data_IF_835064315352
#
_entry.id   IF_835064315352
#
_cell.length_a   1.000
_cell.length_b   1.000
_cell.length_c   1.000
_cell.angle_alpha   90.00
_cell.angle_beta   90.00
_cell.angle_gamma   90.00
#
_symmetry.space_group_name_H-M   'P 1'
#
loop_
_entity.id
_entity.type
_entity.pdbx_description
1 polymer ?
#
# COMPACT_ATOMS: atom_id res chain seq x y z
N UNK A 1 -6.35 -10.01 -12.64
CA UNK A 1 -6.64 -9.53 -11.67
C UNK A 1 -4.76 -10.19 -11.55
N UNK A 2 -4.38 -9.19 -11.07
CA UNK A 2 -2.99 -10.06 -10.09
C UNK A 2 -3.48 -9.55 -8.43
N UNK A 3 -3.10 -11.00 -7.73
CA UNK A 3 -3.44 -11.34 -6.49
C UNK A 3 -2.65 -9.96 -5.59
N UNK A 4 -3.22 -9.29 -4.88
CA UNK A 4 -2.41 -8.59 -3.96
C UNK A 4 -1.96 -9.44 -2.67
N UNK A 5 -1.02 -9.35 -2.29
CA UNK A 5 -0.36 -10.36 -0.86
C UNK A 5 -0.06 -9.50 0.35
N UNK A 6 -0.28 -9.93 1.39
CA UNK A 6 0.39 -8.50 2.40
C UNK A 6 1.89 -8.57 2.56
N UNK A 7 2.02 -9.31 2.31
CA UNK A 7 3.88 -9.18 1.68
C UNK A 7 4.42 -8.36 0.66
N UNK A 8 3.41 -7.63 -0.32
CA UNK A 8 3.69 -7.03 -0.91
C UNK A 8 3.88 -5.45 -0.58
N UNK A 9 5.33 -4.94 -1.34
CA UNK A 9 5.47 -3.32 -0.68
C UNK A 9 4.12 -2.53 -1.34
N UNK A 10 4.26 -1.35 -0.50
CA UNK A 10 3.21 -0.43 -0.93
C UNK A 10 3.26 -0.04 -2.08
N UNK A 11 4.74 0.34 -2.66
CA UNK A 11 4.71 0.68 -3.62
C UNK A 11 4.52 -0.39 -4.77
N UNK A 12 4.38 -1.21 -4.96
CA UNK A 12 4.36 -2.72 -5.69
C UNK A 12 2.50 -2.62 -5.98
N UNK A 13 2.10 -2.86 -4.48
CA UNK A 13 0.77 -2.24 -4.67
C UNK A 13 -0.11 -1.15 -5.66
N UNK A 14 0.56 -0.10 -5.29
CA UNK A 14 0.32 1.36 -6.39
C UNK A 14 0.39 1.06 -7.81
N UNK A 15 1.59 0.74 -7.87
CA UNK A 15 1.51 0.37 -9.60
C UNK A 15 0.55 -1.01 -10.09
N UNK A 16 -0.02 -1.69 -9.29
CA UNK A 16 -0.81 -2.91 -9.56
C UNK A 16 -2.17 -2.36 -9.50
N UNK A 17 -2.41 -1.38 -8.49
CA UNK A 17 -3.98 -1.29 -8.51
C UNK A 17 -3.79 0.39 -7.93
N UNK A 18 -4.12 1.80 -9.18
CA UNK A 18 -3.91 3.13 -8.82
C UNK A 18 -4.79 3.47 -8.20
N UNK A 19 -6.60 3.43 -7.79
CA UNK A 19 -7.30 3.11 -6.67
C UNK A 19 -6.63 2.93 -5.45
N UNK A 20 -5.62 1.57 -5.01
CA UNK A 20 -5.21 1.37 -4.11
C UNK A 20 -5.17 3.10 -3.05
N UNK A 21 -4.21 3.66 -3.21
CA UNK A 21 -4.24 5.00 -2.19
C UNK A 21 -5.14 5.34 -1.67
N UNK A 22 -6.50 5.66 -2.42
CA UNK A 22 -7.68 6.31 -1.93
C UNK A 22 -8.62 5.56 -0.66
N UNK A 23 -8.19 4.01 -1.00
CA UNK A 23 -8.82 2.85 -0.26
C UNK A 23 -7.38 3.10 0.95
N UNK A 24 -6.42 2.69 0.71
CA UNK A 24 -5.65 2.93 1.82
C UNK A 24 -5.36 3.76 2.50
N UNK A 25 -5.49 5.18 2.29
CA UNK A 25 -5.92 6.17 3.17
C UNK A 25 -6.89 5.91 3.89
N UNK A 26 -8.30 5.03 3.79
CA UNK A 26 -9.54 5.42 4.20
C UNK A 26 -9.43 3.87 5.08
N UNK A 27 -8.53 3.13 5.17
CA UNK A 27 -8.32 2.19 6.44
C UNK A 27 -6.97 2.53 7.00
N UNK A 28 -6.66 3.55 7.15
CA UNK A 28 -5.35 3.50 8.25
C UNK A 28 -3.96 4.00 7.70
N UNK A 29 -3.97 4.17 6.38
CA UNK A 29 -2.60 4.57 5.73
C UNK A 29 -2.42 5.69 5.30
N UNK A 30 -2.80 6.95 6.23
CA UNK A 30 -2.84 8.58 5.32
C UNK A 30 -1.95 8.50 4.61
N UNK A 31 -0.53 8.44 5.02
CA UNK A 31 0.89 8.41 4.81
C UNK A 31 0.98 7.73 3.42
N UNK A 32 -0.02 6.60 3.00
CA UNK A 32 0.56 5.91 1.58
C UNK A 32 1.57 6.61 0.77
N UNK A 33 1.74 7.40 0.00
CA UNK A 33 2.16 8.64 -0.49
C UNK A 33 3.99 9.00 0.14
N UNK A 34 4.04 8.25 1.60
CA UNK A 34 5.39 9.10 2.05
C UNK A 34 6.50 8.01 1.20
N UNK A 35 7.39 8.02 0.91
CA UNK A 35 8.85 7.52 0.34
C UNK A 35 9.17 6.39 1.26
N UNK A 36 8.69 6.71 2.93
CA UNK A 36 9.27 5.98 4.03
C UNK A 36 8.00 4.60 3.96
N UNK A 37 7.09 5.06 3.57
CA UNK A 37 6.13 3.98 3.81
C UNK A 37 5.81 3.47 2.41
N UNK A 38 6.03 3.30 1.30
CA UNK A 38 6.10 2.94 0.21
C UNK A 38 7.16 1.92 0.30
N UNK A 39 8.05 1.71 0.88
CA UNK A 39 9.33 0.50 1.28
C UNK A 39 8.92 -0.51 2.03
N UNK A 40 7.94 0.00 2.83
CA UNK A 40 7.10 -1.35 3.64
C UNK A 40 6.68 -2.33 3.32
N UNK A 41 6.23 -2.99 3.22
CA UNK A 41 4.92 -4.11 3.00
C UNK A 41 3.51 -3.77 3.38
N UNK A 42 2.45 -4.15 3.15
CA UNK A 42 1.32 -4.23 3.32
C UNK A 42 1.11 -4.73 4.57
N UNK A 43 1.88 -5.61 5.29
CA UNK A 43 1.49 -6.51 6.82
C UNK A 43 2.46 -5.18 7.30
N UNK A 44 3.39 -4.90 7.31
CA UNK A 44 4.39 -3.78 8.25
C UNK A 44 3.70 -2.47 8.24
N UNK A 45 3.25 -2.09 7.57
CA UNK A 45 2.38 -0.86 7.64
C UNK A 45 1.26 -0.62 8.69
N UNK A 46 0.64 -1.83 8.09
CA UNK A 46 -1.08 -1.81 8.77
C UNK A 46 -0.65 -2.57 10.55
N UNK A 47 0.22 -2.52 10.97
CA UNK A 47 0.51 -2.70 12.62
C UNK A 47 0.51 -1.60 13.04
#
# INVERSE_FOLDING_TARGET
MAKITPKMKIADVLKVCPDAPGIMARYGFPCVGCPMTQIETLEEGAK
#
